data_IF_106384661968
#
_entry.id   IF_106384661968
#
_cell.length_a   1.000
_cell.length_b   1.000
_cell.length_c   1.000
_cell.angle_alpha   90.00
_cell.angle_beta   90.00
_cell.angle_gamma   90.00
#
_symmetry.space_group_name_H-M   'P 1'
#
loop_
_entity.id
_entity.type
_entity.pdbx_description
1 polymer ?
#
# COMPACT_ATOMS: atom_id res chain seq x y z
N UNK A 1 -20.47 7.18 -49.82
CA UNK A 1 -19.90 7.52 -48.70
C UNK A 1 -19.24 8.69 -48.70
N UNK A 2 -19.37 9.28 -47.59
CA UNK A 2 -18.56 10.69 -47.05
C UNK A 2 -17.14 10.36 -47.79
N UNK A 3 -15.65 10.66 -48.61
CA UNK A 3 -14.73 10.81 -49.04
C UNK A 3 -14.18 11.65 -47.89
N UNK A 4 -14.25 12.76 -47.55
CA UNK A 4 -13.55 13.77 -46.63
C UNK A 4 -14.05 14.22 -45.73
N UNK A 5 -13.58 14.12 -44.32
CA UNK A 5 -14.26 14.74 -43.27
C UNK A 5 -13.43 15.92 -42.48
N UNK A 6 -13.90 16.90 -41.81
CA UNK A 6 -13.74 17.87 -41.35
C UNK A 6 -13.40 17.82 -39.65
N UNK A 7 -12.46 18.23 -38.98
CA UNK A 7 -11.81 18.25 -37.93
C UNK A 7 -13.10 17.67 -36.70
N UNK A 8 -13.83 18.58 -37.40
CA UNK A 8 -15.19 18.44 -35.87
C UNK A 8 -15.79 16.77 -36.21
N UNK A 9 -15.78 16.61 -37.25
CA UNK A 9 -16.70 15.10 -37.51
C UNK A 9 -15.66 14.65 -37.48
N UNK A 10 -14.46 14.16 -37.39
CA UNK A 10 -13.07 13.75 -37.07
C UNK A 10 -13.58 13.57 -35.40
N UNK A 11 -13.42 14.27 -34.86
CA UNK A 11 -13.84 14.45 -33.33
C UNK A 11 -14.57 13.53 -33.40
N UNK A 12 -15.86 13.50 -33.77
CA UNK A 12 -17.08 12.93 -33.40
C UNK A 12 -16.98 11.26 -33.23
N UNK A 13 -16.34 11.20 -34.87
CA UNK A 13 -15.99 9.75 -35.22
C UNK A 13 -15.01 9.04 -34.03
N UNK A 14 -14.18 9.92 -34.14
CA UNK A 14 -12.88 9.10 -32.97
C UNK A 14 -13.14 9.11 -31.54
N UNK A 15 -13.81 10.48 -31.27
CA UNK A 15 -13.98 10.65 -29.90
C UNK A 15 -13.15 11.47 -29.15
N UNK A 16 -12.28 11.97 -30.31
CA UNK A 16 -11.21 12.04 -29.72
C UNK A 16 -11.17 14.02 -30.12
N UNK A 17 -10.74 14.78 -28.70
CA UNK A 17 -10.78 15.72 -28.66
C UNK A 17 -10.24 16.50 -30.04
N UNK A 18 -11.25 17.77 -30.20
CA UNK A 18 -10.43 18.50 -31.53
C UNK A 18 -9.15 19.15 -31.26
N UNK A 19 -8.89 19.51 -29.73
CA UNK A 19 -7.23 19.77 -29.71
C UNK A 19 -5.98 19.26 -29.73
N UNK A 20 -6.40 17.65 -29.22
CA UNK A 20 -5.87 16.23 -29.57
C UNK A 20 -5.63 15.79 -30.82
N UNK A 21 -6.37 16.42 -31.64
CA UNK A 21 -6.41 16.10 -33.40
C UNK A 21 -5.31 16.70 -33.94
N UNK A 22 -5.33 17.97 -33.49
CA UNK A 22 -4.61 19.43 -33.68
C UNK A 22 -3.47 18.96 -33.43
N UNK A 23 -3.26 18.45 -32.18
CA UNK A 23 -2.10 17.86 -31.37
C UNK A 23 -1.19 17.35 -32.30
N UNK A 24 -1.81 16.13 -32.69
CA UNK A 24 -1.75 14.75 -33.63
C UNK A 24 -1.51 15.44 -34.77
N UNK A 25 -1.59 16.35 -35.24
CA UNK A 25 -1.22 17.02 -36.83
C UNK A 25 -0.13 17.58 -36.25
N UNK A 26 0.09 18.69 -35.83
CA UNK A 26 1.36 19.35 -35.71
C UNK A 26 2.44 18.78 -35.19
N UNK A 27 2.58 17.38 -34.62
CA UNK A 27 3.51 16.10 -34.60
C UNK A 27 3.51 15.50 -35.23
N UNK A 28 2.99 15.53 -37.12
CA UNK A 28 2.73 14.68 -37.94
C UNK A 28 2.79 13.12 -37.18
N UNK A 29 1.98 13.07 -36.15
CA UNK A 29 1.64 11.81 -35.98
C UNK A 29 0.47 11.24 -37.42
N UNK A 30 -0.51 12.29 -37.86
CA UNK A 30 -1.76 11.71 -38.69
C UNK A 30 -1.75 13.60 -39.51
N UNK A 31 -1.29 13.43 -40.88
CA UNK A 31 -1.57 14.52 -41.80
C UNK A 31 -3.32 14.45 -42.10
N UNK A 32 -3.20 15.49 -42.51
CA UNK A 32 -4.40 15.34 -42.94
C UNK A 32 -4.11 15.30 -44.03
N UNK A 33 -5.05 14.90 -45.13
CA UNK A 33 -5.41 14.70 -46.46
C UNK A 33 -4.86 15.49 -47.56
N UNK A 34 -5.65 16.43 -47.41
CA UNK A 34 -5.40 18.42 -47.87
C UNK A 34 -5.76 19.25 -47.07
N UNK A 35 -5.54 20.19 -47.37
CA UNK A 35 -5.43 21.08 -46.82
C UNK A 35 -6.42 22.28 -47.74
N UNK A 36 -7.85 23.04 -48.02
CA UNK A 36 -8.21 23.69 -49.25
C UNK A 36 -7.61 24.93 -49.18
N UNK A 37 -7.22 25.72 -49.87
CA UNK A 37 -6.75 27.32 -50.11
C UNK A 37 -7.91 28.07 -50.25
N UNK A 38 -9.26 27.30 -50.12
CA UNK A 38 -10.46 28.64 -49.90
C UNK A 38 -10.86 28.82 -48.59
N UNK A 39 -10.61 27.86 -47.36
CA UNK A 39 -11.30 27.85 -46.43
C UNK A 39 -10.50 27.75 -45.06
N UNK A 40 -8.81 27.19 -45.50
CA UNK A 40 -7.92 26.90 -45.07
C UNK A 40 -8.34 25.88 -44.27
N UNK A 41 -9.38 25.11 -44.25
CA UNK A 41 -9.94 23.99 -43.67
C UNK A 41 -8.95 22.83 -43.91
N UNK A 42 -8.56 22.21 -42.70
CA UNK A 42 -7.95 20.35 -42.83
C UNK A 42 -8.77 19.35 -43.27
N UNK A 43 -8.80 18.67 -44.06
CA UNK A 43 -9.54 17.26 -44.53
C UNK A 43 -9.25 16.25 -44.78
N UNK A 44 -10.00 15.22 -43.63
CA UNK A 44 -8.88 13.74 -42.93
C UNK A 44 -9.76 13.00 -44.06
N UNK A 45 -9.19 11.28 -44.33
CA UNK A 45 -9.64 10.86 -45.24
C UNK A 45 -9.90 9.33 -44.18
N UNK A 46 -10.86 8.40 -44.73
CA UNK A 46 -11.36 7.52 -43.87
C UNK A 46 -10.32 6.74 -43.50
N UNK A 47 -8.99 6.34 -44.01
CA UNK A 47 -7.93 5.89 -43.66
C UNK A 47 -7.14 6.63 -42.02
N UNK A 48 -7.10 7.96 -42.47
CA UNK A 48 -6.55 9.03 -41.49
C UNK A 48 -7.80 8.77 -40.21
N UNK A 49 -8.98 8.67 -39.95
CA UNK A 49 -9.63 8.49 -39.28
C UNK A 49 -9.65 6.89 -38.24
N UNK A 50 -9.38 6.04 -39.18
CA UNK A 50 -8.96 4.49 -38.99
C UNK A 50 -7.36 4.88 -37.79
N UNK A 51 -6.19 5.30 -38.67
CA UNK A 51 -5.11 5.39 -37.67
C UNK A 51 -5.04 6.34 -36.56
N UNK A 52 -6.10 7.36 -36.92
CA UNK A 52 -6.57 8.05 -35.19
C UNK A 52 -6.76 7.48 -34.15
N UNK A 53 -7.77 6.65 -34.68
CA UNK A 53 -8.50 5.35 -33.71
C UNK A 53 -7.80 4.54 -33.19
N UNK A 54 -6.98 3.84 -34.24
CA UNK A 54 -5.61 3.41 -33.63
C UNK A 54 -4.43 3.47 -33.21
N UNK A 55 -4.04 5.12 -33.17
CA UNK A 55 -3.33 5.96 -31.89
C UNK A 55 -3.96 6.05 -30.71
N UNK A 56 -5.20 6.30 -30.60
CA UNK A 56 -5.57 6.60 -29.86
C UNK A 56 -5.93 5.29 -29.19
N UNK A 57 -6.54 4.36 -29.19
CA UNK A 57 -6.59 2.88 -28.78
C UNK A 57 -5.02 2.26 -27.89
N UNK A 58 -4.05 2.70 -28.60
CA UNK A 58 -2.68 2.25 -28.24
C UNK A 58 -2.13 3.18 -27.26
N UNK A 59 -2.81 4.61 -27.18
CA UNK A 59 -2.10 5.35 -25.93
C UNK A 59 -3.07 5.17 -25.13
N UNK A 60 -4.45 4.59 -24.61
CA UNK A 60 -5.14 4.23 -23.90
C UNK A 60 -4.69 2.98 -22.84
N UNK A 61 -3.93 1.92 -24.11
CA UNK A 61 -2.91 1.52 -23.00
C UNK A 61 -1.72 1.55 -22.88
N UNK A 62 -1.74 2.68 -22.34
CA UNK A 62 -0.58 3.35 -21.73
C UNK A 62 1.03 3.89 -22.44
N UNK A 63 0.74 3.32 -24.02
CA UNK A 63 1.99 4.01 -24.41
C UNK A 63 2.02 4.94 -24.67
N UNK A 64 3.55 5.81 -24.38
CA UNK A 64 3.59 7.22 -24.98
C UNK A 64 3.89 7.15 -26.52
N UNK A 65 3.41 8.69 -26.38
CA UNK A 65 3.49 9.22 -27.64
C UNK A 65 4.76 9.12 -29.11
N UNK A 66 5.67 9.29 -28.07
CA UNK A 66 7.12 8.66 -28.38
C UNK A 66 6.97 7.72 -28.81
N UNK A 67 7.03 7.01 -28.33
CA UNK A 67 7.16 5.11 -28.92
C UNK A 67 6.25 5.14 -29.98
N UNK A 68 4.92 5.51 -29.96
CA UNK A 68 4.27 5.03 -30.67
C UNK A 68 4.39 6.22 -32.62
N UNK A 69 5.10 7.50 -32.02
CA UNK A 69 6.03 7.97 -33.42
C UNK A 69 6.71 6.89 -33.41
N UNK A 70 7.72 6.64 -32.97
CA UNK A 70 9.25 5.40 -33.05
C UNK A 70 8.88 4.44 -34.44
N UNK A 71 7.36 4.32 -33.82
CA UNK A 71 6.94 2.97 -34.42
C UNK A 71 6.33 3.55 -36.07
N UNK A 72 5.47 4.35 -36.24
CA UNK A 72 5.38 4.73 -37.43
C UNK A 72 5.89 5.18 -38.44
N UNK A 73 7.14 6.08 -37.74
CA UNK A 73 8.22 6.48 -38.62
C UNK A 73 9.39 5.66 -39.07
N UNK A 74 9.69 3.98 -38.10
CA UNK A 74 10.61 3.47 -38.51
C UNK A 74 10.24 2.22 -39.03
N UNK A 75 8.92 1.77 -39.11
CA UNK A 75 7.79 0.57 -39.83
C UNK A 75 8.71 -0.76 -39.61
N UNK A 76 9.79 -0.87 -38.76
CA UNK A 76 10.13 -2.12 -38.32
C UNK A 76 9.41 -3.08 -37.14
N UNK A 77 8.74 -3.93 -38.11
CA UNK A 77 8.20 -4.88 -37.47
C UNK A 77 8.38 -5.34 -35.75
N UNK A 78 9.72 -5.63 -35.94
CA UNK A 78 10.56 -6.26 -34.40
C UNK A 78 10.34 -5.19 -33.49
N UNK A 79 10.96 -3.65 -34.04
CA UNK A 79 10.37 -2.63 -32.88
C UNK A 79 8.99 -2.73 -31.96
N UNK A 80 8.13 -2.99 -32.78
CA UNK A 80 6.59 -2.77 -32.34
C UNK A 80 6.30 -3.75 -31.46
N UNK A 81 6.57 -4.77 -31.90
CA UNK A 81 6.85 -6.67 -31.14
C UNK A 81 7.37 -6.12 -29.71
N UNK A 82 8.56 -5.66 -29.60
CA UNK A 82 9.38 -5.07 -28.82
C UNK A 82 8.56 -4.57 -27.61
N UNK A 83 8.19 -3.19 -28.09
CA UNK A 83 6.90 -2.41 -27.32
C UNK A 83 5.77 -3.09 -26.85
N UNK A 84 5.15 -4.10 -27.38
CA UNK A 84 4.06 -4.69 -26.75
C UNK A 84 4.57 -5.13 -25.90
N UNK A 85 5.95 -6.04 -26.07
CA UNK A 85 6.37 -7.12 -24.50
C UNK A 85 6.49 -6.01 -23.75
N UNK A 86 6.77 -4.64 -23.96
CA UNK A 86 7.28 -3.70 -22.79
C UNK A 86 6.58 -4.00 -21.59
N UNK A 87 4.96 -3.27 -22.51
CA UNK A 87 4.26 -2.67 -22.32
C UNK A 87 3.14 -3.71 -21.38
N UNK A 88 2.88 -5.04 -22.08
CA UNK A 88 2.81 -6.23 -21.59
C UNK A 88 3.16 -6.63 -20.08
N UNK A 89 4.18 -6.54 -19.95
CA UNK A 89 5.54 -6.51 -18.85
C UNK A 89 4.97 -5.82 -17.44
N UNK A 90 4.86 -4.33 -17.84
CA UNK A 90 4.34 -3.63 -17.48
C UNK A 90 3.32 -3.57 -16.65
N UNK A 91 1.97 -3.50 -17.74
CA UNK A 91 0.48 -4.45 -16.89
C UNK A 91 0.26 -5.08 -16.00
N UNK A 92 1.16 -6.08 -16.39
CA UNK A 92 1.54 -7.49 -15.28
C UNK A 92 2.60 -7.30 -14.58
N UNK A 93 3.02 -6.43 -14.35
CA UNK A 93 3.21 -5.81 -12.86
C UNK A 93 2.45 -4.57 -12.17
N UNK A 94 2.07 -4.22 -13.44
CA UNK A 94 0.66 -3.22 -12.16
C UNK A 94 -0.70 -4.22 -11.59
N UNK A 95 -1.12 -5.50 -12.56
CA UNK A 95 -2.00 -6.24 -12.28
C UNK A 95 -1.43 -7.00 -10.79
N UNK A 96 -0.04 -7.52 -10.93
CA UNK A 96 0.67 -7.86 -9.43
C UNK A 96 0.69 -6.89 -8.22
N UNK A 97 0.26 -5.46 -8.64
CA UNK A 97 0.63 -4.32 -7.87
C UNK A 97 -0.88 -4.07 -6.70
N UNK A 98 -1.51 -3.95 -8.26
CA UNK A 98 -3.32 -3.96 -7.31
C UNK A 98 -3.61 -5.83 -6.85
N UNK A 99 -3.25 -6.58 -6.98
CA UNK A 99 -3.45 -7.60 -6.16
C UNK A 99 -2.98 -7.57 -4.87
N UNK A 100 -1.87 -6.84 -4.90
CA UNK A 100 -1.41 -7.05 -3.21
C UNK A 100 -2.07 -6.06 -2.51
N UNK A 101 -2.14 -4.66 -3.43
CA UNK A 101 -2.94 -3.84 -2.37
C UNK A 101 -4.53 -4.35 -2.13
N UNK A 102 -4.95 -4.87 -3.19
CA UNK A 102 -6.63 -5.41 -2.61
C UNK A 102 -5.78 -6.23 -1.60
N UNK A 103 -5.29 -7.38 -1.28
CA UNK A 103 -5.32 -8.14 -0.36
C UNK A 103 -5.15 -7.47 1.35
N UNK A 104 -4.39 -6.23 0.89
CA UNK A 104 -4.21 -5.76 1.68
C UNK A 104 -5.44 -5.03 3.01
N UNK A 105 -6.50 -3.88 1.43
CA UNK A 105 -7.58 -3.83 2.21
C UNK A 105 -8.48 -4.57 2.56
N UNK A 106 -8.41 -6.13 2.09
CA UNK A 106 -9.27 -7.22 2.43
C UNK A 106 -9.19 -7.46 4.06
N UNK A 107 -7.50 -7.55 3.98
CA UNK A 107 -7.14 -7.67 5.46
C UNK A 107 -7.41 -6.90 6.41
N UNK A 108 -7.80 -5.07 6.18
CA UNK A 108 -7.81 -3.97 6.68
C UNK A 108 -9.29 -4.36 6.89
N UNK A 109 -10.20 -4.75 6.21
CA UNK A 109 -12.01 -4.95 6.32
C UNK A 109 -11.78 -5.97 7.31
N UNK A 110 -11.42 -7.03 7.20
CA UNK A 110 -11.73 -8.20 7.96
C UNK A 110 -11.32 -8.16 9.28
N UNK A 111 -10.00 -7.21 9.83
CA UNK A 111 -9.25 -6.77 11.14
C UNK A 111 -10.55 -5.62 11.50
N UNK A 112 -10.94 -4.89 10.82
CA UNK A 112 -12.07 -3.79 11.38
C UNK A 112 -13.57 -4.80 11.47
N UNK A 113 -14.15 -5.94 10.98
CA UNK A 113 -14.49 -6.35 11.42
C UNK A 113 -14.86 -7.60 12.74
N UNK A 114 -13.58 -7.90 12.87
CA UNK A 114 -13.26 -8.89 13.87
C UNK A 114 -13.15 -7.14 15.09
N UNK A 115 -12.18 -6.30 14.95
CA UNK A 115 -12.71 -5.43 15.83
C UNK A 115 -13.49 -4.95 16.82
N UNK A 116 -14.70 -4.92 15.80
CA UNK A 116 -16.19 -4.22 16.36
C UNK A 116 -16.11 -5.47 17.70
N UNK A 117 -15.73 -6.81 17.19
CA UNK A 117 -15.99 -7.59 18.62
C UNK A 117 -15.40 -7.64 19.48
N UNK A 118 -14.15 -7.09 19.71
CA UNK A 118 -13.07 -7.64 20.51
C UNK A 118 -13.57 -7.20 21.93
N UNK A 119 -13.65 -7.60 22.94
CA UNK A 119 -13.74 -7.26 24.45
C UNK A 119 -12.71 -6.39 25.00
N UNK A 120 -12.53 -4.62 25.09
CA UNK A 120 -11.24 -4.07 25.53
C UNK A 120 -11.38 -4.52 27.31
N UNK A 121 -9.62 -4.20 27.56
CA UNK A 121 -9.73 -4.18 28.98
C UNK A 121 -10.00 -5.18 29.79
N UNK A 122 -10.23 -6.50 29.09
CA UNK A 122 -10.05 -7.87 29.74
C UNK A 122 -8.89 -8.84 29.58
N UNK A 123 -8.35 -9.22 30.20
CA UNK A 123 -6.99 -10.06 30.34
C UNK A 123 -7.69 -11.39 29.85
N UNK A 124 -6.75 -11.89 28.49
CA UNK A 124 -7.27 -13.02 28.08
C UNK A 124 -5.61 -14.00 28.18
N UNK A 125 -5.52 -15.30 28.02
CA UNK A 125 -4.40 -16.14 27.28
C UNK A 125 -4.51 -16.81 25.96
N UNK A 126 -3.60 -16.56 25.42
CA UNK A 126 -3.46 -16.70 24.15
C UNK A 126 -1.70 -17.85 24.12
N UNK A 127 -2.18 -18.95 23.32
CA UNK A 127 -1.05 -19.42 22.72
C UNK A 127 -0.25 -18.53 20.99
N UNK A 128 0.98 -18.50 21.41
CA UNK A 128 1.37 -18.29 19.79
C UNK A 128 2.90 -18.78 19.38
N UNK A 129 3.28 -19.23 17.98
CA UNK A 129 4.33 -20.25 17.61
C UNK A 129 5.32 -18.34 17.31
N UNK A 130 6.29 -19.09 16.97
CA UNK A 130 7.23 -18.25 16.67
C UNK A 130 6.94 -16.51 15.88
N UNK A 131 7.46 -15.52 16.46
CA UNK A 131 7.04 -14.72 15.53
C UNK A 131 8.28 -13.87 15.46
N UNK A 132 8.66 -13.84 13.47
CA UNK A 132 9.70 -13.16 13.44
C UNK A 132 9.25 -11.76 13.20
N UNK A 133 10.54 -10.55 13.38
CA UNK A 133 10.49 -9.34 13.47
C UNK A 133 11.88 -8.52 13.48
N UNK A 134 12.32 -7.40 13.53
CA UNK A 134 13.08 -6.73 13.75
C UNK A 134 12.56 -5.81 15.22
N UNK A 135 13.86 -5.62 15.91
CA UNK A 135 13.98 -4.91 17.10
C UNK A 135 15.23 -3.75 16.73
N UNK A 136 14.73 -2.86 17.74
CA UNK A 136 15.55 -1.58 17.11
C UNK A 136 15.74 -0.93 18.26
N UNK A 137 16.81 -0.80 18.58
CA UNK A 137 17.54 0.33 19.69
C UNK A 137 16.61 1.46 20.27
N UNK A 138 16.32 1.67 21.29
CA UNK A 138 15.54 3.07 21.21
C UNK A 138 16.59 4.24 20.62
N UNK A 139 17.61 3.92 20.88
CA UNK A 139 18.65 5.21 20.26
C UNK A 139 18.32 5.56 18.91
N UNK A 140 18.13 4.88 18.06
CA UNK A 140 18.21 4.57 16.76
C UNK A 140 17.07 5.62 16.34
N UNK A 141 17.30 6.44 15.17
CA UNK A 141 15.89 7.19 14.62
C UNK A 141 15.45 6.06 13.28
N UNK A 142 14.38 5.96 14.16
CA UNK A 142 13.04 4.90 13.82
C UNK A 142 13.16 5.67 12.06
N UNK A 143 12.61 6.72 11.80
CA UNK A 143 11.75 7.33 10.91
C UNK A 143 12.75 7.49 9.92
N UNK A 144 13.74 7.34 9.90
CA UNK A 144 15.11 7.19 9.04
C UNK A 144 15.51 6.40 8.62
N UNK A 145 15.37 5.22 9.21
CA UNK A 145 15.97 3.63 8.67
C UNK A 145 14.51 2.98 8.14
N UNK A 146 13.78 3.30 9.12
CA UNK A 146 12.13 2.86 8.68
C UNK A 146 11.39 3.65 8.19
N UNK A 147 11.20 4.23 7.05
CA UNK A 147 10.14 4.65 6.92
C UNK A 147 8.54 4.17 6.78
N UNK A 148 7.65 4.45 7.08
CA UNK A 148 6.30 3.89 7.33
C UNK A 148 5.65 3.48 6.30
N UNK A 149 6.19 2.14 5.94
CA UNK A 149 5.82 1.70 4.56
C UNK A 149 4.45 1.27 5.44
N UNK A 150 3.33 0.97 4.49
CA UNK A 150 2.01 0.05 5.07
C UNK A 150 1.90 -1.39 4.89
N UNK A 151 3.57 -1.88 4.35
CA UNK A 151 4.24 -3.27 4.62
C UNK A 151 4.34 -4.07 6.34
N UNK A 152 4.37 -3.06 7.16
CA UNK A 152 4.48 -3.98 8.38
C UNK A 152 3.32 -4.39 8.84
N UNK A 153 2.97 -5.30 9.78
CA UNK A 153 2.12 -6.53 10.35
C UNK A 153 1.56 -5.64 11.45
N UNK A 154 2.60 -5.66 12.66
CA UNK A 154 2.10 -4.92 13.37
C UNK A 154 4.03 -4.46 13.89
N UNK A 155 3.12 -2.57 14.54
CA UNK A 155 4.45 -1.88 14.97
C UNK A 155 4.18 -2.12 16.50
N UNK A 156 5.34 -2.54 17.57
CA UNK A 156 5.12 -1.95 18.61
C UNK A 156 5.93 -1.75 19.51
N UNK A 157 6.44 -1.94 20.58
CA UNK A 157 7.50 -1.53 21.67
C UNK A 157 7.24 -3.22 22.65
N UNK A 158 8.35 -3.12 23.06
CA UNK A 158 9.11 -4.10 24.37
C UNK A 158 10.08 -3.40 25.48
N UNK A 159 9.44 -3.73 26.12
CA UNK A 159 9.88 -3.18 27.67
C UNK A 159 10.11 -4.46 28.56
N UNK A 160 11.20 -3.86 29.57
CA UNK A 160 11.44 -4.59 30.51
C UNK A 160 10.49 -4.20 31.95
N UNK A 161 10.08 -4.94 32.87
CA UNK A 161 9.25 -4.78 33.97
C UNK A 161 9.51 -3.60 34.99
N UNK A 162 10.93 -3.30 34.92
CA UNK A 162 11.53 -2.20 36.00
C UNK A 162 11.69 -0.81 34.71
N UNK A 163 11.76 -0.84 33.65
CA UNK A 163 11.97 0.17 32.91
C UNK A 163 10.28 1.04 32.60
N UNK A 164 9.34 0.26 33.38
CA UNK A 164 8.09 0.93 33.43
C UNK A 164 7.99 2.50 34.63
N UNK A 165 8.88 2.53 35.08
CA UNK A 165 9.02 3.71 36.68
C UNK A 165 9.76 4.67 36.13
N UNK A 166 10.46 5.33 35.20
CA UNK A 166 11.58 6.04 35.10
C UNK A 166 11.21 6.82 33.41
N UNK A 167 11.34 5.72 32.57
CA UNK A 167 11.15 6.47 30.89
C UNK A 167 10.70 5.41 30.45
N UNK A 168 9.53 5.27 29.31
CA UNK A 168 9.37 4.13 28.58
C UNK A 168 10.62 4.27 27.14
N UNK A 169 11.83 3.86 28.23
CA UNK A 169 12.84 3.30 27.35
C UNK A 169 12.74 2.00 26.49
N UNK A 170 12.19 1.68 25.47
CA UNK A 170 11.69 0.31 24.96
C UNK A 170 11.96 0.27 23.89
N UNK A 171 12.71 -0.78 23.39
CA UNK A 171 13.00 -1.24 21.52
C UNK A 171 12.04 -1.11 21.07
N UNK A 172 12.04 -0.90 19.77
CA UNK A 172 10.89 -0.86 18.62
C UNK A 172 10.91 -2.27 18.26
N UNK A 173 9.64 -2.55 17.98
CA UNK A 173 9.50 -4.22 17.36
C UNK A 173 8.87 -3.97 16.06
N UNK A 174 9.30 -4.20 14.83
CA UNK A 174 8.49 -3.99 13.29
C UNK A 174 8.69 -6.07 12.96
N UNK A 175 7.10 -5.95 12.74
CA UNK A 175 6.68 -7.30 12.12
C UNK A 175 6.54 -6.96 10.80
N UNK A 176 7.76 -7.35 9.90
CA UNK A 176 7.08 -7.22 8.32
C UNK A 176 6.66 -8.87 7.90
N UNK A 177 6.19 -9.17 6.92
CA UNK A 177 5.74 -9.68 5.92
C UNK A 177 7.23 -10.10 4.99
N UNK A 178 7.76 -8.81 4.48
CA UNK A 178 8.13 -9.17 3.08
C UNK A 178 9.92 -9.04 3.04
N UNK A 179 10.25 -8.61 4.05
CA UNK A 179 11.56 -8.68 4.26
C UNK A 179 12.16 -10.39 4.50
N UNK A 180 13.10 -10.94 4.13
CA UNK A 180 13.60 -12.67 4.25
C UNK A 180 14.79 -12.64 5.12
N UNK A 181 15.48 -11.19 5.01
CA UNK A 181 16.77 -10.99 5.08
C UNK A 181 16.95 -10.44 7.00
N UNK A 182 17.40 -11.00 7.55
CA UNK A 182 18.10 -10.84 8.94
C UNK A 182 16.70 -10.67 10.18
N UNK A 183 15.77 -11.52 10.01
CA UNK A 183 15.06 -11.54 11.06
C UNK A 183 14.95 -12.54 12.27
N UNK A 184 15.08 -12.04 13.08
CA UNK A 184 15.37 -12.87 14.59
C UNK A 184 13.62 -12.95 15.36
N UNK A 185 13.87 -14.05 15.94
CA UNK A 185 12.78 -14.32 16.91
C UNK A 185 12.28 -13.33 17.90
N UNK A 186 11.35 -12.32 17.43
CA UNK A 186 11.25 -11.03 18.43
C UNK A 186 10.08 -12.13 19.66
N UNK A 187 9.07 -12.91 19.55
CA UNK A 187 8.45 -12.99 20.55
C UNK A 187 8.69 -14.92 20.14
N UNK A 188 8.86 -14.85 21.28
CA UNK A 188 9.26 -16.75 21.30
C UNK A 188 8.00 -17.46 21.52
N UNK A 189 7.70 -18.60 21.44
CA UNK A 189 6.78 -19.81 21.14
C UNK A 189 6.80 -19.84 22.75
N UNK A 190 4.92 -19.80 22.86
CA UNK A 190 4.44 -19.67 24.22
C UNK A 190 3.56 -19.30 24.51
N UNK A 191 2.53 -19.38 25.83
CA UNK A 191 1.40 -19.03 26.09
C UNK A 191 2.08 -17.57 27.05
N UNK A 192 0.96 -16.16 26.28
CA UNK A 192 0.64 -15.24 27.02
C UNK A 192 -0.37 -14.75 27.22
N UNK A 193 -0.44 -14.09 28.64
CA UNK A 193 -1.40 -13.00 29.27
C UNK A 193 -1.65 -12.27 27.81
N UNK A 194 -2.72 -11.83 27.36
CA UNK A 194 -3.08 -10.72 26.10
C UNK A 194 -4.18 -9.51 26.82
N UNK A 195 -4.30 -8.58 26.96
CA UNK A 195 -5.52 -7.51 26.43
C UNK A 195 -5.35 -6.76 25.89
N UNK A 196 -6.33 -6.05 25.08
CA UNK A 196 -6.81 -5.02 24.04
C UNK A 196 -6.97 -4.24 24.92
N UNK A 197 -6.65 -2.90 24.09
CA UNK A 197 -6.95 -1.47 25.20
C UNK A 197 -7.18 -0.38 24.22
N UNK A 198 -7.84 0.73 24.79
CA UNK A 198 -7.57 1.49 23.53
C UNK A 198 -7.58 2.99 24.77
N UNK A 199 -6.26 3.88 24.17
CA UNK A 199 -6.49 5.58 24.73
C UNK A 199 -6.05 6.01 23.50
N UNK A 200 -5.79 7.57 24.22
CA UNK A 200 -5.06 8.70 23.32
C UNK A 200 -3.49 8.72 22.88
N UNK A 201 -3.21 7.16 23.04
CA UNK A 201 -1.57 6.93 22.83
C UNK A 201 -0.65 7.90 23.93
N UNK A 202 -1.46 8.03 25.36
CA UNK A 202 -0.91 8.59 26.01
C UNK A 202 -0.15 7.56 27.21
N UNK A 203 1.27 7.91 27.42
CA UNK A 203 1.86 7.25 28.34
C UNK A 203 1.28 6.09 29.26
N UNK A 204 0.90 7.13 30.06
CA UNK A 204 -0.10 6.70 31.49
C UNK A 204 -1.22 5.74 30.71
N UNK A 205 -1.57 6.33 30.24
CA UNK A 205 -2.37 4.75 29.42
C UNK A 205 -2.13 3.48 29.30
N UNK A 206 -1.24 3.35 28.57
CA UNK A 206 -0.03 2.32 28.23
C UNK A 206 0.15 1.37 29.88
N UNK A 207 0.73 2.16 30.75
CA UNK A 207 1.26 1.63 32.07
C UNK A 207 -0.18 0.87 32.62
N UNK A 208 -0.88 1.97 32.63
CA UNK A 208 -2.19 1.40 33.34
C UNK A 208 -2.74 0.55 32.89
N UNK A 209 -2.64 0.15 31.56
CA UNK A 209 -3.26 -1.15 30.85
C UNK A 209 -2.39 -2.38 31.65
N UNK A 210 -0.93 -2.08 31.42
CA UNK A 210 0.46 -3.16 31.25
C UNK A 210 -0.02 -3.60 33.14
N UNK A 211 -0.44 -2.38 34.07
CA UNK A 211 -0.44 -3.04 35.43
C UNK A 211 -1.92 -3.86 35.37
N UNK A 212 -2.86 -3.61 34.88
CA UNK A 212 -4.19 -4.25 34.91
C UNK A 212 -3.83 -5.73 34.39
N UNK A 213 -3.16 -6.08 33.51
CA UNK A 213 -2.55 -7.54 33.08
C UNK A 213 -1.69 -8.05 34.04
N UNK A 214 -0.79 -7.40 35.03
CA UNK A 214 -0.03 -7.68 35.79
C UNK A 214 -1.11 -8.25 37.31
N UNK A 215 -1.65 -7.09 37.35
CA UNK A 215 -2.90 -7.67 39.21
C UNK A 215 -3.78 -8.77 38.20
N UNK A 216 -3.87 -8.92 36.94
CA UNK A 216 -5.04 -10.22 36.98
C UNK A 216 -4.26 -11.37 36.98
N UNK A 217 -2.77 -11.59 36.48
CA UNK A 217 -2.20 -12.64 36.80
C UNK A 217 -1.68 -12.80 38.04
N UNK A 218 -1.10 -11.97 38.83
CA UNK A 218 -0.75 -12.06 40.35
C UNK A 218 -2.31 -12.85 41.07
N UNK A 219 -3.50 -12.46 40.59
CA UNK A 219 -4.76 -12.75 41.39
C UNK A 219 -5.10 -14.41 40.95
N UNK A 220 -4.33 -14.69 39.61
CA UNK A 220 -4.51 -16.10 39.11
C UNK A 220 -3.72 -16.95 39.01
N UNK A 221 -2.50 -16.71 40.36
CA UNK A 221 -0.89 -17.53 40.62
C UNK A 221 -0.17 -17.75 39.46
N UNK A 222 -0.26 -16.39 38.42
CA UNK A 222 0.30 -16.62 37.22
C UNK A 222 1.38 -16.12 37.03
N UNK A 223 2.57 -16.93 37.04
CA UNK A 223 4.17 -16.43 36.79
C UNK A 223 4.55 -15.39 35.62
N UNK A 224 4.65 -14.67 35.44
CA UNK A 224 4.95 -13.58 34.45
C UNK A 224 6.34 -13.46 34.10
N UNK A 225 6.71 -13.57 32.64
CA UNK A 225 7.79 -12.74 32.30
C UNK A 225 8.52 -11.16 32.42
N UNK A 226 9.68 -10.96 32.72
CA UNK A 226 9.68 -9.44 32.76
C UNK A 226 9.94 -8.32 31.44
N UNK A 227 9.85 -9.57 30.04
CA UNK A 227 9.51 -8.80 28.94
C UNK A 227 8.21 -8.44 28.70
N UNK A 228 7.57 -7.18 28.27
CA UNK A 228 6.53 -6.60 28.38
C UNK A 228 6.19 -6.35 26.65
N UNK A 229 5.20 -6.80 26.26
CA UNK A 229 5.25 -6.38 24.71
C UNK A 229 3.70 -5.32 24.98
N UNK A 230 3.71 -4.47 23.54
CA UNK A 230 2.77 -3.63 23.41
C UNK A 230 2.40 -3.36 21.69
N UNK A 231 1.80 -4.04 20.88
CA UNK A 231 1.75 -3.72 19.44
C UNK A 231 0.13 -3.19 19.19
N UNK A 232 0.48 -2.26 18.44
CA UNK A 232 -0.52 -1.16 17.81
C UNK A 232 -1.16 -2.31 16.60
N UNK A 233 -2.72 -1.82 16.77
CA UNK A 233 -3.46 -1.61 15.81
C UNK A 233 -3.45 -0.96 14.48
N UNK A 234 -2.26 -1.24 13.48
CA UNK A 234 -2.49 -0.58 12.39
C UNK A 234 -4.13 -0.32 12.03
N UNK A 235 -5.01 0.57 12.15
CA UNK A 235 -6.59 0.96 11.84
C UNK A 235 -6.54 2.83 11.93
N UNK A 236 -7.35 3.16 10.82
CA UNK A 236 -7.78 4.25 10.41
C UNK A 236 -8.70 5.05 11.39
N UNK A 237 -7.95 4.96 12.96
CA UNK A 237 -7.92 6.47 14.00
C UNK A 237 -7.13 7.27 13.56
N UNK A 238 -5.87 7.29 12.84
CA UNK A 238 -5.39 7.89 12.35
C UNK A 238 -5.81 9.86 11.42
N UNK A 239 -6.45 9.42 10.86
CA UNK A 239 -7.78 10.37 10.27
C UNK A 239 -8.59 11.39 10.91
N UNK A 240 -8.70 10.99 12.02
CA UNK A 240 -9.57 11.54 13.37
C UNK A 240 -8.97 12.42 13.99
N UNK A 241 -9.13 13.66 14.56
CA UNK A 241 -8.50 14.23 15.57
C UNK A 241 -9.27 13.92 16.69
N UNK A 242 -8.07 13.55 17.98
CA UNK A 242 -8.79 12.89 19.17
C UNK A 242 -8.52 11.35 19.05
N UNK A 243 -8.18 10.43 17.89
CA UNK A 243 -9.17 9.22 17.46
C UNK A 243 -8.30 8.37 18.89
N UNK A 244 -8.96 7.13 19.40
CA UNK A 244 -8.08 6.52 20.24
C UNK A 244 -7.56 5.42 19.53
N UNK A 245 -6.27 5.17 19.82
CA UNK A 245 -5.31 4.28 19.19
C UNK A 245 -5.76 3.24 19.90
N UNK A 246 -6.05 1.78 19.31
CA UNK A 246 -6.28 0.55 19.90
C UNK A 246 -4.82 -0.14 19.89
N UNK A 247 -4.63 -0.73 21.01
CA UNK A 247 -3.48 -1.88 21.30
C UNK A 247 -3.23 -3.03 22.05
N UNK A 248 -2.76 -3.99 21.59
CA UNK A 248 -2.28 -5.27 22.59
C UNK A 248 -0.98 -5.61 23.39
N UNK A 249 -1.69 -5.38 24.79
CA UNK A 249 -0.61 -5.94 25.77
C UNK A 249 -0.23 -7.37 25.65
N UNK A 250 0.76 -7.63 25.83
CA UNK A 250 0.88 -9.15 25.85
C UNK A 250 2.09 -9.45 26.84
N UNK A 251 2.18 -10.32 27.61
CA UNK A 251 3.30 -10.88 28.62
C UNK A 251 3.25 -12.25 28.47
N UNK A 252 4.34 -12.44 28.61
CA UNK A 252 4.27 -14.30 28.44
C UNK A 252 4.53 -14.92 29.67
N UNK A 253 4.16 -15.90 29.64
CA UNK A 253 3.96 -16.62 31.00
C UNK A 253 5.34 -17.52 30.90
N UNK A 254 5.99 -17.34 32.09
CA UNK A 254 6.81 -17.90 33.01
C UNK A 254 6.67 -18.92 32.77
N UNK A 255 6.13 -20.63 32.04
CA UNK A 255 6.19 -21.96 32.69
C UNK A 255 7.45 -22.35 33.61
N UNK A 256 7.18 -22.77 34.91
CA UNK A 256 7.92 -23.52 35.73
C UNK A 256 8.50 -24.76 34.78
N UNK A 257 9.68 -24.77 34.45
CA UNK A 257 10.27 -26.12 33.97
C UNK A 257 10.16 -26.94 35.55
#
# INVERSE_FOLDING_TARGET
MKEYYLINEVSKITEIPVSTLRYYSNENLVTPAFKDKSNNYNYYSLEQIFNLKLINYIRNLGISLEQIKEYIFTKEEDKFEKILKEIISEVQNKIVCLKNQKKILEKHLMNHKIGKNIELDIPFIKGFEDIKGTEISPEEKIFEKFPLKFEYKYFGFKFLKNDLQEEIKGSHLYISFKNRENKSVVLNKGSYICMWSESLFKKEDISNSIERVQKWAELKDILISQNIFVFFEEEYTLFKENSKIRYLVMIPIDNEI
#
